data_IF_227855475027
#
_entry.id   IF_227855475027
#
_cell.length_a   1.000
_cell.length_b   1.000
_cell.length_c   1.000
_cell.angle_alpha   90.00
_cell.angle_beta   90.00
_cell.angle_gamma   90.00
#
_symmetry.space_group_name_H-M   'P 1'
#
loop_
_entity.id
_entity.type
_entity.pdbx_description
1 polymer ?
#
# COMPACT_ATOMS: atom_id res chain seq x y z
N UNK A 1 -7.62 9.22 17.78
CA UNK A 1 -6.96 8.71 16.53
C UNK A 1 -5.70 8.60 16.28
N UNK A 2 -5.03 9.33 16.07
CA UNK A 2 -3.66 9.81 15.73
C UNK A 2 -2.63 8.61 16.15
N UNK A 3 -2.58 8.19 17.49
CA UNK A 3 -2.02 7.14 17.83
C UNK A 3 -2.31 5.60 17.30
N UNK A 4 -3.36 5.89 17.07
CA UNK A 4 -3.71 4.43 16.44
C UNK A 4 -3.53 4.32 15.13
N UNK A 5 -3.49 5.23 14.11
CA UNK A 5 -3.02 5.68 13.01
C UNK A 5 -1.50 5.59 12.68
N UNK A 6 -0.66 6.13 13.57
CA UNK A 6 0.56 5.58 14.09
C UNK A 6 0.90 4.13 14.40
N UNK A 7 0.24 4.28 15.25
CA UNK A 7 1.01 2.77 15.81
C UNK A 7 0.26 1.30 14.44
N UNK A 8 -0.76 1.70 13.61
CA UNK A 8 -0.94 0.75 12.50
C UNK A 8 0.16 0.87 11.73
N UNK A 9 0.76 2.58 10.80
CA UNK A 9 1.36 2.57 10.74
C UNK A 9 2.95 2.09 10.54
N UNK A 10 3.22 1.66 12.13
CA UNK A 10 4.38 1.24 12.48
C UNK A 10 4.95 -0.13 12.70
N UNK A 11 3.89 -0.88 12.72
CA UNK A 11 3.75 -2.38 13.53
C UNK A 11 3.25 -3.22 12.07
N UNK A 12 2.75 -2.27 10.66
CA UNK A 12 2.45 -3.05 9.68
C UNK A 12 3.87 -2.66 8.34
N UNK A 13 4.72 -2.08 9.13
CA UNK A 13 5.78 -1.31 8.06
C UNK A 13 5.14 -0.76 7.32
N UNK A 14 4.20 0.15 7.28
CA UNK A 14 3.55 1.13 6.32
C UNK A 14 4.46 2.35 5.75
N UNK A 15 4.67 2.43 4.39
CA UNK A 15 5.39 3.30 3.94
C UNK A 15 4.56 4.62 4.22
N UNK A 16 3.36 4.55 3.40
CA UNK A 16 2.46 5.54 4.21
C UNK A 16 1.07 5.36 4.64
N UNK A 17 0.37 5.65 5.49
CA UNK A 17 -0.83 5.79 5.68
C UNK A 17 -1.65 7.08 6.23
N UNK A 18 -2.60 6.72 5.82
CA UNK A 18 -3.64 8.37 5.44
C UNK A 18 -5.08 8.28 5.63
N UNK A 19 -5.53 8.60 6.29
CA UNK A 19 -7.27 9.01 6.58
C UNK A 19 -7.83 9.97 5.77
N UNK A 20 -8.48 9.97 4.85
CA UNK A 20 -9.15 10.93 3.94
C UNK A 20 -10.51 10.62 3.41
N UNK A 21 -11.63 11.26 4.44
CA UNK A 21 -11.74 12.00 5.31
C UNK A 21 -11.62 11.59 6.43
N UNK A 22 -11.08 12.05 7.31
CA UNK A 22 -11.09 11.98 8.77
C UNK A 22 -12.60 12.98 9.12
N UNK A 23 -13.61 11.98 9.65
CA UNK A 23 -14.90 12.84 9.60
C UNK A 23 -15.40 12.68 11.01
N UNK A 24 -16.13 14.53 11.18
CA UNK A 24 -16.81 14.43 12.96
C UNK A 24 -18.13 14.43 12.75
N UNK A 25 -18.44 13.48 13.23
CA UNK A 25 -20.35 12.50 13.19
C UNK A 25 -21.35 13.74 13.62
N UNK A 26 -22.29 13.71 13.51
CA UNK A 26 -22.82 14.26 14.87
C UNK A 26 -23.15 14.23 15.90
N UNK A 27 -23.15 13.03 16.23
CA UNK A 27 -22.87 12.99 17.66
C UNK A 27 -21.53 13.02 18.51
N UNK A 28 -20.47 13.89 17.70
CA UNK A 28 -19.43 14.44 18.07
C UNK A 28 -17.76 13.04 18.09
N UNK A 29 -18.47 11.96 17.50
CA UNK A 29 -17.17 11.37 16.87
C UNK A 29 -16.67 11.62 16.19
N UNK A 30 -15.17 11.30 16.39
CA UNK A 30 -13.98 11.09 15.13
C UNK A 30 -14.38 9.59 14.53
N UNK A 31 -14.19 9.36 13.09
CA UNK A 31 -13.87 8.38 12.58
C UNK A 31 -13.35 8.56 11.29
N UNK A 32 -12.62 7.67 11.14
CA UNK A 32 -12.14 7.56 9.79
C UNK A 32 -12.77 6.56 8.66
N UNK A 33 -13.66 7.51 8.03
CA UNK A 33 -14.48 7.13 6.84
C UNK A 33 -13.84 6.67 5.49
N UNK A 34 -12.61 6.75 4.77
CA UNK A 34 -12.10 5.98 4.03
C UNK A 34 -10.78 6.27 4.61
N UNK A 35 -9.58 5.15 4.09
CA UNK A 35 -7.95 5.35 4.44
C UNK A 35 -7.40 4.79 3.07
N UNK A 36 -6.22 5.08 2.79
CA UNK A 36 -4.87 4.33 2.20
C UNK A 36 -3.48 4.40 2.50
N UNK A 37 -3.28 3.44 2.24
CA UNK A 37 -2.21 2.49 3.07
C UNK A 37 -1.22 1.85 1.88
N UNK A 38 0.08 2.32 1.66
CA UNK A 38 1.10 1.63 1.03
C UNK A 38 2.00 1.13 2.26
N UNK A 39 2.24 -0.19 1.52
CA UNK A 39 3.49 -0.81 2.53
C UNK A 39 4.79 -0.76 2.19
N UNK A 40 5.81 -1.14 3.06
CA UNK A 40 6.88 -0.75 2.03
C UNK A 40 7.44 -2.65 2.01
N UNK A 41 7.59 -2.85 0.40
CA UNK A 41 7.61 -3.95 0.07
C UNK A 41 8.58 -4.72 0.25
N UNK A 42 9.83 -4.23 0.91
CA UNK A 42 11.60 -5.14 1.60
C UNK A 42 10.82 -5.25 2.90
N UNK A 43 9.84 -5.01 3.54
CA UNK A 43 9.20 -5.54 4.86
C UNK A 43 8.38 -6.72 4.48
N UNK A 44 7.58 -7.07 3.69
CA UNK A 44 6.55 -7.53 3.74
C UNK A 44 6.83 -9.34 3.49
N UNK A 45 8.09 -9.68 3.62
CA UNK A 45 8.53 -11.18 4.02
C UNK A 45 8.16 -11.55 5.66
N UNK A 46 8.07 -10.49 6.52
CA UNK A 46 7.51 -10.30 7.65
C UNK A 46 5.94 -10.50 8.07
N UNK A 47 5.22 -10.32 6.93
CA UNK A 47 3.76 -9.50 7.53
C UNK A 47 3.03 -10.56 6.15
N UNK A 48 2.70 -11.87 6.65
CA UNK A 48 2.42 -12.43 5.54
C UNK A 48 0.74 -12.38 5.58
N UNK A 49 0.38 -11.99 6.54
CA UNK A 49 -1.25 -11.60 6.45
C UNK A 49 -1.81 -10.26 5.62
N UNK A 50 -0.56 -9.53 5.47
CA UNK A 50 -0.41 -7.86 4.33
C UNK A 50 -0.24 -8.92 3.22
N UNK A 51 1.01 -9.38 3.02
CA UNK A 51 0.95 -10.20 1.34
C UNK A 51 -0.25 -11.15 1.04
N UNK A 52 -1.10 -11.82 1.72
CA UNK A 52 -2.37 -12.44 1.72
C UNK A 52 -3.46 -11.42 1.23
N UNK A 53 -3.85 -10.06 1.33
CA UNK A 53 -4.38 -9.48 0.73
C UNK A 53 -3.88 -8.36 -0.53
N UNK A 54 -2.78 -9.19 -1.43
CA UNK A 54 -2.47 -8.70 -2.56
C UNK A 54 -3.08 -8.91 -3.45
N UNK A 55 -3.93 -7.91 -4.34
CA UNK A 55 -4.81 -7.78 -5.30
C UNK A 55 -4.35 -7.56 -6.66
N UNK A 56 -3.97 -8.78 -7.21
CA UNK A 56 -2.92 -8.95 -8.70
C UNK A 56 -3.92 -8.38 -9.72
N UNK A 57 -5.13 -8.32 -9.60
CA UNK A 57 -5.94 -7.45 -10.70
C UNK A 57 -5.98 -6.28 -11.10
N UNK A 58 -5.64 -5.78 -10.15
CA UNK A 58 -4.91 -3.96 -10.09
C UNK A 58 -3.08 -4.16 -9.97
N UNK A 59 -2.39 -4.51 -10.30
CA UNK A 59 -1.38 -4.25 -10.81
C UNK A 59 -1.18 -4.20 -12.24
N UNK A 60 -0.17 -4.09 -12.96
CA UNK A 60 0.16 -3.95 -14.45
C UNK A 60 1.10 -5.55 -14.58
N UNK A 61 0.31 -6.31 -15.40
CA UNK A 61 0.71 -7.38 -15.94
C UNK A 61 2.50 -7.89 -16.35
N UNK A 62 2.73 -6.90 -16.73
CA UNK A 62 4.16 -6.67 -17.04
C UNK A 62 5.28 -6.80 -15.10
N UNK A 63 4.82 -5.85 -14.88
CA UNK A 63 5.28 -5.68 -13.39
C UNK A 63 5.19 -6.64 -12.62
N UNK A 64 4.01 -7.33 -12.34
CA UNK A 64 4.08 -8.78 -11.74
C UNK A 64 4.64 -10.12 -12.35
N UNK A 65 4.63 -9.37 -13.80
CA UNK A 65 6.01 -11.01 -14.35
C UNK A 65 7.38 -10.69 -14.52
N UNK A 66 7.64 -9.39 -14.25
CA UNK A 66 9.07 -9.03 -13.97
C UNK A 66 9.26 -9.35 -12.33
N UNK A 67 8.31 -9.05 -11.38
CA UNK A 67 8.61 -9.55 -9.79
C UNK A 67 8.73 -10.93 -9.76
N UNK A 68 8.23 -11.98 -10.20
CA UNK A 68 8.72 -12.86 -10.71
C UNK A 68 9.99 -13.58 -11.08
N UNK A 69 10.77 -12.92 -11.48
CA UNK A 69 12.22 -13.11 -11.51
C UNK A 69 13.22 -11.94 -10.54
N UNK A 70 12.75 -11.52 -9.81
CA UNK A 70 13.44 -10.40 -9.11
C UNK A 70 13.81 -9.07 -9.69
N UNK A 71 12.59 -8.79 -10.72
CA UNK A 71 13.11 -7.42 -11.54
C UNK A 71 12.30 -6.54 -11.16
N UNK A 72 12.83 -5.08 -10.95
CA UNK A 72 12.14 -4.04 -10.89
C UNK A 72 11.89 -3.50 -12.49
N UNK A 73 10.73 -3.56 -13.19
CA UNK A 73 9.83 -2.86 -14.06
C UNK A 73 8.80 -1.77 -14.22
N UNK A 74 9.02 -1.09 -14.40
CA UNK A 74 8.22 0.53 -14.68
C UNK A 74 7.77 0.42 -16.37
N UNK A 75 6.67 0.40 -16.39
CA UNK A 75 5.98 0.89 -18.09
C UNK A 75 6.15 2.21 -17.91
N UNK A 76 6.86 2.62 -19.40
CA UNK A 76 6.71 4.05 -19.50
C UNK A 76 6.37 4.36 -20.90
N UNK A 77 5.47 5.21 -21.55
CA UNK A 77 5.23 5.66 -22.26
C UNK A 77 6.35 5.72 -23.76
N UNK A 78 6.39 4.83 -24.47
CA UNK A 78 7.84 5.31 -25.14
C UNK A 78 8.06 4.18 -26.37
N UNK A 79 8.87 4.02 -26.77
CA UNK A 79 9.23 2.69 -27.98
C UNK A 79 10.87 2.48 -27.69
N UNK A 80 11.38 2.83 -26.75
CA UNK A 80 12.74 2.12 -26.53
C UNK A 80 13.07 1.74 -24.88
N UNK A 81 13.19 0.50 -24.85
CA UNK A 81 13.47 -0.42 -23.43
C UNK A 81 14.81 -0.04 -23.19
N UNK A 82 15.10 0.21 -22.13
CA UNK A 82 16.63 0.17 -21.20
C UNK A 82 17.04 -1.13 -19.73
N UNK A 83 17.54 -1.18 -19.59
CA UNK A 83 18.18 -2.47 -18.57
C UNK A 83 19.05 -1.68 -17.97
#
# INVERSE_FOLDING_TARGET
ALQGLYKAFWDTDASLAEINPLILTGDGKVVALDAKFNFDSNALFRHPEIVAYRDLDEEDANEIEASKFDLAYISLDGNIGCL
#
